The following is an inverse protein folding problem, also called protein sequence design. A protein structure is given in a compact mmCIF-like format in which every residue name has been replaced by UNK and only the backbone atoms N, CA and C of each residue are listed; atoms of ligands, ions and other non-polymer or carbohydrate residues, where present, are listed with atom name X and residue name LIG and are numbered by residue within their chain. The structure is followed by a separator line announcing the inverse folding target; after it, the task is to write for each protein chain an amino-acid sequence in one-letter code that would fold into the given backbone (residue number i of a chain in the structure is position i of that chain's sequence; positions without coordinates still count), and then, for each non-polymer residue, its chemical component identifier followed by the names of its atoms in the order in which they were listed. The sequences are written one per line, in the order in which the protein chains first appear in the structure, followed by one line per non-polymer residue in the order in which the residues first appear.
data_IF_117107896739
#
_entry.id   IF_117107896739
#
_cell.length_a   1.000
_cell.length_b   1.000
_cell.length_c   1.000
_cell.angle_alpha   90.00
_cell.angle_beta   90.00
_cell.angle_gamma   90.00
#
_symmetry.space_group_name_H-M   'P 1'
#
loop_
_entity.id
_entity.type
_entity.pdbx_description
1 polymer ?
#
# COMPACT_ATOMS: atom_id res chain seq x y z
N UNK A 1 7.54 23.59 -19.14
CA UNK A 1 7.17 24.06 -18.47
C UNK A 1 6.07 23.08 -17.09
N UNK A 2 7.28 23.04 -16.27
CA UNK A 2 6.83 21.99 -14.89
C UNK A 2 6.10 22.57 -14.04
N UNK A 3 5.13 22.85 -14.45
CA UNK A 3 3.47 22.65 -13.08
C UNK A 3 3.69 22.19 -12.10
N UNK A 4 4.23 22.67 -10.91
CA UNK A 4 4.28 22.00 -9.84
C UNK A 4 3.04 22.41 -9.29
N UNK A 5 2.56 21.00 -9.11
CA UNK A 5 1.26 21.03 -8.80
C UNK A 5 0.89 20.90 -7.13
N UNK A 6 2.32 20.65 -6.47
CA UNK A 6 1.96 20.65 -4.91
C UNK A 6 1.33 22.26 -4.07
N UNK A 7 1.21 23.44 -5.38
CA UNK A 7 1.08 24.75 -4.60
C UNK A 7 -1.21 25.21 -5.08
N UNK A 8 -1.37 23.77 -6.12
CA UNK A 8 -2.57 24.17 -6.31
C UNK A 8 -3.87 24.30 -5.15
N UNK A 9 -3.44 23.33 -3.98
CA UNK A 9 -4.09 23.10 -2.34
C UNK A 9 -3.61 23.25 -1.45
N UNK A 10 -2.39 24.34 -0.70
CA UNK A 10 -1.85 24.38 0.31
C UNK A 10 -2.70 24.28 1.19
N UNK A 11 -3.88 25.02 1.65
CA UNK A 11 -4.88 24.82 2.52
C UNK A 11 -5.43 23.55 2.96
N UNK A 12 -5.98 22.50 1.99
CA UNK A 12 -6.42 21.49 2.06
C UNK A 12 -5.44 20.28 2.61
N UNK A 13 -3.52 20.47 1.99
CA UNK A 13 -2.89 19.50 2.69
C UNK A 13 -2.33 19.62 3.80
N UNK A 14 -2.66 20.94 3.98
CA UNK A 14 -2.31 21.19 5.88
C UNK A 14 -3.39 20.47 6.85
N UNK A 15 -4.81 20.39 5.91
CA UNK A 15 -5.68 20.32 6.80
C UNK A 15 -6.06 18.88 6.97
N UNK A 16 -5.55 18.15 5.27
CA UNK A 16 -5.99 16.65 5.34
C UNK A 16 -3.99 16.07 6.63
N UNK A 17 -3.44 16.94 6.22
CA UNK A 17 -2.47 16.53 7.36
C UNK A 17 -2.70 16.24 8.94
N UNK A 18 -3.75 17.26 9.53
CA UNK A 18 -3.49 17.17 10.84
C UNK A 18 -5.00 16.25 10.53
N UNK A 19 -5.87 16.26 9.64
CA UNK A 19 -7.18 14.87 9.76
C UNK A 19 -6.22 14.01 10.17
N UNK A 20 -5.34 13.02 9.43
CA UNK A 20 -4.48 12.06 8.83
C UNK A 20 -3.59 11.89 10.35
N UNK A 21 -3.54 12.92 10.87
CA UNK A 21 -2.37 12.78 12.28
C UNK A 21 -3.40 12.37 13.16
N UNK A 22 -4.39 12.73 13.31
CA UNK A 22 -5.27 13.07 14.72
C UNK A 22 -6.08 11.66 14.60
N UNK A 23 -6.70 10.95 12.95
CA UNK A 23 -7.17 9.98 12.83
C UNK A 23 -6.19 8.38 13.40
N UNK A 24 -5.11 8.90 13.06
CA UNK A 24 -3.94 7.44 13.38
C UNK A 24 -3.66 7.61 14.65
N UNK A 25 -4.19 8.62 15.04
CA UNK A 25 -3.69 8.65 17.02
C UNK A 25 -4.80 7.63 17.45
N UNK A 26 -5.62 8.19 16.76
CA UNK A 26 -6.86 7.77 17.81
C UNK A 26 -7.23 6.29 17.54
N UNK A 27 -7.28 5.93 16.03
CA UNK A 27 -6.80 4.62 15.70
C UNK A 27 -5.77 3.79 15.90
N UNK A 28 -4.63 3.63 16.99
CA UNK A 28 -3.87 3.51 17.19
C UNK A 28 -4.07 3.50 18.42
N UNK A 29 -4.87 4.22 19.42
CA UNK A 29 -4.93 4.15 21.03
C UNK A 29 -6.01 3.00 20.63
N UNK A 30 -7.41 3.14 20.01
CA UNK A 30 -8.34 2.05 20.14
C UNK A 30 -7.84 0.49 19.39
N UNK A 31 -6.95 0.37 18.62
CA UNK A 31 -6.56 -0.84 17.78
C UNK A 31 -5.47 -1.33 19.25
N UNK A 32 -5.01 -0.47 19.82
CA UNK A 32 -3.58 -1.38 20.63
C UNK A 32 -3.44 -2.34 20.85
N UNK A 33 -4.91 -2.74 21.86
CA UNK A 33 -5.21 -3.93 22.29
C UNK A 33 -5.13 -5.37 20.72
N UNK A 34 -5.69 -4.89 19.77
CA UNK A 34 -5.50 -5.89 18.74
C UNK A 34 -4.14 -5.91 17.89
N UNK A 35 -3.51 -5.07 17.94
CA UNK A 35 -2.35 -4.83 17.36
C UNK A 35 -1.43 -6.05 18.01
N UNK A 36 -1.47 -5.77 19.58
CA UNK A 36 -0.74 -6.28 19.88
C UNK A 36 -0.67 -7.89 20.65
N UNK A 37 -2.70 -8.21 20.21
CA UNK A 37 -2.81 -9.42 19.52
C UNK A 37 -2.70 -10.33 18.75
N UNK A 38 -2.14 -9.44 17.85
CA UNK A 38 -1.76 -9.44 16.19
C UNK A 38 -0.23 -9.91 16.36
N UNK A 39 0.52 -8.87 16.90
CA UNK A 39 2.22 -8.90 16.56
C UNK A 39 2.30 -10.49 17.55
N UNK A 40 1.15 -10.74 18.67
CA UNK A 40 1.72 -11.63 19.56
C UNK A 40 1.70 -13.16 18.89
N UNK A 41 0.19 -12.97 18.01
CA UNK A 41 -0.43 -14.05 17.44
C UNK A 41 0.69 -14.66 16.26
N UNK A 42 1.20 -13.63 15.13
CA UNK A 42 2.89 -13.86 14.14
C UNK A 42 3.73 -14.03 15.06
N UNK A 43 4.25 -13.59 15.98
CA UNK A 43 5.15 -13.83 16.49
C UNK A 43 5.50 -15.76 16.85
N UNK A 44 3.98 -16.20 17.29
CA UNK A 44 4.18 -17.37 18.02
C UNK A 44 3.43 -18.31 16.95
N UNK A 45 3.15 -18.17 16.06
CA UNK A 45 2.72 -19.17 14.86
C UNK A 45 3.89 -19.47 13.56
N UNK A 46 4.63 -18.07 13.78
CA UNK A 46 5.96 -18.54 12.65
C UNK A 46 7.67 -17.69 13.20
N UNK A 47 8.69 -18.26 13.23
CA UNK A 47 9.69 -18.03 13.86
C UNK A 47 10.45 -16.42 13.06
N UNK A 48 10.76 -15.51 13.86
CA UNK A 48 11.00 -14.09 13.83
C UNK A 48 10.36 -13.39 14.14
N UNK A 49 10.71 -11.92 13.43
CA UNK A 49 10.02 -10.73 14.07
C UNK A 49 8.22 -10.72 14.00
N UNK A 50 7.78 -10.05 14.74
CA UNK A 50 5.79 -9.73 14.30
C UNK A 50 6.07 -8.52 12.77
N UNK A 51 6.73 -7.64 13.08
CA UNK A 51 6.89 -6.85 11.79
C UNK A 51 7.99 -6.78 10.89
N UNK A 52 7.08 -7.10 9.84
CA UNK A 52 7.32 -6.93 8.58
C UNK A 52 8.37 -5.27 8.07
N UNK A 53 9.37 -4.96 7.63
CA UNK A 53 9.65 -3.69 7.16
C UNK A 53 10.45 -3.81 5.70
N UNK A 54 9.66 -2.90 4.86
CA UNK A 54 10.78 -2.67 3.43
C UNK A 54 10.59 -1.16 3.31
N UNK A 55 11.43 -1.02 2.41
CA UNK A 55 11.74 0.56 1.46
C UNK A 55 10.90 0.60 0.85
N UNK A 56 10.05 1.95 1.07
CA UNK A 56 9.30 2.30 -0.18
C UNK A 56 9.54 4.03 -0.49
N UNK A 57 8.87 4.34 -1.70
CA UNK A 57 8.72 5.94 -2.32
C UNK A 57 7.74 6.60 -1.85
N UNK A 58 8.09 7.74 -1.07
CA UNK A 58 7.19 8.58 -0.26
C UNK A 58 7.44 10.01 -0.95
N UNK A 59 6.78 10.64 -0.26
CA UNK A 59 6.67 12.07 -0.76
C UNK A 59 7.91 12.88 -1.40
N UNK A 60 7.84 13.65 -2.83
CA UNK A 60 9.05 13.90 -3.47
C UNK A 60 10.12 12.65 -3.55
N UNK A 61 9.43 11.63 -3.78
CA UNK A 61 10.59 10.33 -3.92
C UNK A 61 11.55 10.24 -2.56
N UNK A 62 11.01 10.10 -1.55
CA UNK A 62 12.25 10.45 -0.07
C UNK A 62 11.66 8.86 0.24
N UNK A 63 12.72 8.25 0.56
CA UNK A 63 12.65 7.23 0.54
C UNK A 63 11.90 6.69 2.64
N UNK A 64 10.89 6.02 2.13
CA UNK A 64 10.76 5.85 4.04
C UNK A 64 10.62 4.25 4.38
N UNK A 65 10.64 3.90 5.39
CA UNK A 65 10.45 2.42 5.88
C UNK A 65 9.20 2.33 6.10
N UNK A 66 7.98 1.40 5.73
CA UNK A 66 6.67 0.89 5.96
C UNK A 66 6.77 -0.21 6.86
N UNK A 67 5.55 -0.28 7.49
CA UNK A 67 5.48 -1.22 8.61
C UNK A 67 4.28 -2.03 8.15
N UNK A 68 4.58 -3.05 8.49
CA UNK A 68 3.64 -4.22 8.35
C UNK A 68 3.64 -5.33 8.66
N UNK A 69 2.34 -6.03 9.33
CA UNK A 69 2.47 -7.73 9.86
C UNK A 69 3.49 -8.27 9.04
N UNK A 70 4.06 -9.39 9.31
CA UNK A 70 4.83 -10.11 8.88
C UNK A 70 3.84 -11.42 8.46
N UNK A 71 3.23 -11.29 7.19
CA UNK A 71 2.25 -12.53 6.89
C UNK A 71 3.30 -13.51 6.03
N UNK A 72 4.33 -13.79 5.82
CA UNK A 72 5.35 -14.03 5.19
C UNK A 72 6.51 -14.94 5.86
N UNK A 73 7.19 -16.20 5.47
CA UNK A 73 8.10 -16.46 5.80
C UNK A 73 9.47 -15.82 5.81
N UNK A 74 10.91 -15.76 6.58
CA UNK A 74 11.87 -15.06 6.66
C UNK A 74 12.61 -15.29 5.93
N UNK A 75 12.52 -16.61 5.14
CA UNK A 75 13.58 -16.70 3.81
C UNK A 75 12.87 -16.23 2.65
N UNK A 76 11.62 -15.35 2.81
CA UNK A 76 11.26 -14.36 1.10
C UNK A 76 12.01 -14.07 0.68
N UNK A 77 12.05 -13.53 -0.66
CA UNK A 77 12.85 -12.52 -1.20
C UNK A 77 12.01 -10.93 -0.96
N UNK A 78 13.11 -10.05 -0.28
CA UNK A 78 11.85 -8.97 0.26
C UNK A 78 12.14 -7.89 -0.94
N UNK A 79 13.26 -7.73 -1.86
CA UNK A 79 13.19 -6.96 -2.80
C UNK A 79 12.23 -6.98 -4.17
N UNK A 80 11.35 -8.03 -3.70
CA UNK A 80 10.21 -7.78 -5.14
C UNK A 80 8.98 -7.81 -4.66
N UNK A 81 8.00 -7.50 -5.77
CA UNK A 81 6.61 -7.28 -5.46
C UNK A 81 6.06 -8.92 -5.21
N UNK A 82 5.42 -8.59 -4.46
CA UNK A 82 4.48 -10.50 -4.06
C UNK A 82 4.07 -10.80 -4.92
N UNK A 83 3.32 -9.98 -6.20
CA UNK A 83 2.66 -10.55 -7.11
C UNK A 83 3.53 -11.09 -8.42
N UNK A 84 4.57 -10.14 -8.22
CA UNK A 84 5.83 -10.98 -9.14
C UNK A 84 6.83 -12.53 -8.64
N UNK A 85 6.57 -12.69 -7.64
CA UNK A 85 6.58 -13.54 -6.88
C UNK A 85 6.59 -14.75 -7.55
N UNK A 86 7.49 -16.03 -7.75
CA UNK A 86 7.38 -17.41 -8.68
C UNK A 86 6.46 -17.95 -6.92
N UNK A 87 5.47 -18.57 -7.30
CA UNK A 87 4.95 -19.42 -5.75
C UNK A 87 4.92 -18.71 -4.65
N UNK A 88 4.54 -17.23 -4.72
CA UNK A 88 4.45 -16.52 -3.16
C UNK A 88 3.54 -17.11 -2.33
N UNK A 89 2.89 -18.16 -2.55
CA UNK A 89 1.33 -18.68 -1.78
C UNK A 89 2.72 -19.72 -1.03
N UNK A 90 3.68 -20.43 -1.35
CA UNK A 90 5.04 -21.00 -0.90
C UNK A 90 4.87 -20.92 0.38
N UNK A 91 5.09 -19.33 0.57
CA UNK A 91 5.95 -18.32 1.84
C UNK A 91 4.85 -17.84 2.33
N UNK A 92 3.67 -18.17 2.18
CA UNK A 92 2.43 -16.95 2.55
C UNK A 92 2.12 -18.36 4.12
N UNK A 93 2.38 -17.84 5.38
CA UNK A 93 1.76 -18.34 6.42
C UNK A 93 0.36 -18.26 6.47
N UNK A 94 -0.10 -19.67 6.72
CA UNK A 94 -1.71 -19.35 7.51
C UNK A 94 -2.33 -18.55 8.12
N UNK A 95 -1.96 -18.01 9.06
CA UNK A 95 -2.01 -16.85 9.48
C UNK A 95 -1.72 -15.76 9.06
N UNK A 96 -0.89 -15.75 7.95
CA UNK A 96 -0.42 -14.83 7.13
C UNK A 96 -1.33 -14.66 5.94
N UNK A 97 -2.33 -15.65 5.30
CA UNK A 97 -2.93 -15.37 4.74
C UNK A 97 -4.50 -14.70 5.13
N UNK A 98 -5.10 -15.12 6.39
CA UNK A 98 -5.94 -14.56 6.93
C UNK A 98 -5.78 -12.76 7.16
N UNK A 99 -4.49 -13.03 7.71
CA UNK A 99 -4.45 -11.22 7.84
C UNK A 99 -4.25 -10.17 6.24
N UNK A 100 -3.71 -10.82 5.35
CA UNK A 100 -3.73 -10.07 3.79
C UNK A 100 -5.13 -10.18 3.63
N UNK A 101 -5.84 -11.23 3.73
CA UNK A 101 -7.44 -11.23 3.15
C UNK A 101 -8.11 -10.13 3.76
N UNK A 102 -7.62 -10.20 5.03
CA UNK A 102 -8.64 -9.24 5.78
C UNK A 102 -7.84 -7.54 5.80
N UNK A 103 -7.01 -7.31 5.20
CA UNK A 103 -5.87 -6.37 5.32
C UNK A 103 -5.41 -6.01 6.77
N UNK A 104 -5.72 -6.63 7.75
CA UNK A 104 -5.04 -6.17 8.95
C UNK A 104 -3.30 -6.30 8.96
N UNK A 105 -2.66 -6.92 7.63
CA UNK A 105 -1.13 -6.75 8.05
C UNK A 105 -1.00 -5.55 7.57
N UNK A 106 -2.04 -4.78 7.12
CA UNK A 106 -1.21 -3.04 6.75
C UNK A 106 -1.74 -2.36 8.42
N UNK A 107 -2.02 -2.38 9.30
CA UNK A 107 -3.20 -1.91 10.18
C UNK A 107 -1.03 -0.83 11.18
N UNK A 108 -0.34 -1.81 11.24
CA UNK A 108 1.09 -1.00 11.58
C UNK A 108 1.55 0.06 10.54
N UNK A 109 0.66 0.17 9.54
CA UNK A 109 1.13 1.64 8.87
C UNK A 109 0.55 2.60 9.25
N UNK A 110 -0.44 2.99 10.06
CA UNK A 110 -1.02 3.64 10.62
C UNK A 110 0.49 4.47 11.86
N UNK A 111 1.54 3.80 12.05
CA UNK A 111 2.46 4.45 12.68
C UNK A 111 2.96 5.46 11.40
N UNK A 112 3.13 4.97 10.14
CA UNK A 112 4.05 5.61 9.17
C UNK A 112 2.92 6.71 8.80
N UNK A 113 1.48 6.93 8.93
CA UNK A 113 0.95 8.13 8.84
C UNK A 113 0.93 8.75 10.10
N UNK A 114 0.89 8.62 10.89
CA UNK A 114 1.56 9.27 12.36
C UNK A 114 2.73 10.35 12.44
N UNK A 115 3.97 9.48 11.78
CA UNK A 115 5.22 10.17 11.49
C UNK A 115 4.78 11.04 10.04
N UNK A 116 4.35 11.04 9.45
CA UNK A 116 3.98 11.46 8.27
C UNK A 116 4.31 11.06 6.77
N UNK A 117 5.05 9.81 7.10
CA UNK A 117 5.46 9.05 5.82
C UNK A 117 4.68 9.05 4.81
N UNK A 118 2.96 8.59 5.37
CA UNK A 118 2.18 8.51 4.71
C UNK A 118 1.12 9.45 5.05
N UNK A 119 -0.59 8.87 4.42
CA UNK A 119 -1.69 9.75 4.41
C UNK A 119 -2.75 8.45 4.59
N UNK A 120 -3.84 8.44 5.00
CA UNK A 120 -4.97 7.43 4.60
C UNK A 120 -5.14 7.26 2.99
N UNK A 121 -5.23 8.58 2.44
CA UNK A 121 -5.59 8.63 1.25
C UNK A 121 -4.51 8.63 0.11
N UNK A 122 -4.15 8.33 -0.43
CA UNK A 122 -2.99 8.23 -1.84
C UNK A 122 -2.60 7.31 -2.43
N UNK A 123 -1.46 7.89 -3.32
CA UNK A 123 -0.89 6.82 -3.96
C UNK A 123 -0.12 5.56 -3.32
N UNK A 124 -0.32 4.52 -3.84
CA UNK A 124 0.31 3.69 -3.09
C UNK A 124 1.59 3.32 -3.12
N UNK A 125 2.31 3.07 -1.95
CA UNK A 125 3.82 3.40 -2.09
C UNK A 125 4.40 2.77 -3.10
N UNK A 126 5.49 2.88 -4.21
CA UNK A 126 6.02 1.97 -4.81
C UNK A 126 7.00 1.56 -3.52
N UNK A 127 7.37 0.65 -3.91
CA UNK A 127 9.14 0.01 -3.39
C UNK A 127 10.09 0.35 -4.53
N UNK A 128 11.47 0.75 -3.51
CA UNK A 128 12.61 1.50 -3.87
C UNK A 128 12.60 1.29 -5.50
N UNK A 129 12.95 -0.03 -5.85
CA UNK A 129 13.69 -0.42 -6.97
C UNK A 129 12.16 -0.38 -8.15
N UNK A 130 10.87 -0.03 -8.34
CA UNK A 130 10.06 0.28 -9.32
C UNK A 130 10.34 1.33 -10.36
N UNK A 131 11.56 1.33 -10.72
CA UNK A 131 12.04 2.80 -11.85
C UNK A 131 11.30 3.08 -12.18
N UNK A 132 10.36 2.43 -13.25
CA UNK A 132 9.24 2.21 -14.55
C UNK A 132 8.18 2.88 -13.81
N UNK A 133 7.61 2.83 -12.42
CA UNK A 133 6.46 3.02 -12.16
C UNK A 133 6.21 4.36 -11.33
N UNK A 134 7.69 4.69 -10.75
CA UNK A 134 8.72 6.23 -10.20
C UNK A 134 8.15 7.37 -11.06
N UNK A 135 8.81 6.81 -12.29
CA UNK A 135 8.82 8.32 -13.50
C UNK A 135 7.72 7.72 -14.51
N UNK A 136 6.77 7.08 -14.06
CA UNK A 136 5.63 6.95 -14.99
C UNK A 136 4.42 8.22 -13.67
N UNK A 137 4.97 7.93 -12.17
CA UNK A 137 4.21 9.19 -11.40
C UNK A 137 4.97 9.88 -11.29
N UNK A 138 5.86 10.46 -11.90
CA UNK A 138 6.67 11.49 -11.84
C UNK A 138 6.08 12.43 -13.14
N UNK A 139 5.94 11.89 -14.39
CA UNK A 139 5.14 12.86 -15.12
C UNK A 139 3.82 13.35 -14.94
N UNK A 140 3.21 11.98 -14.14
CA UNK A 140 1.63 12.48 -13.42
C UNK A 140 1.49 12.72 -12.47
N UNK A 141 2.85 13.86 -11.77
CA UNK A 141 2.56 14.13 -10.35
C UNK A 141 2.55 13.99 -9.10
N UNK A 142 2.39 11.89 -9.37
CA UNK A 142 1.77 11.45 -8.03
C UNK A 142 2.88 11.15 -7.16
N UNK A 143 4.08 11.63 -7.51
CA UNK A 143 5.41 11.67 -6.15
C UNK A 143 5.04 13.00 -5.68
N UNK A 144 4.29 13.63 -5.99
CA UNK A 144 4.45 15.31 -5.34
C UNK A 144 3.59 15.12 -4.10
N UNK A 145 2.66 13.70 -3.66
CA UNK A 145 1.64 13.89 -2.41
C UNK A 145 2.11 12.56 -1.19
N UNK A 146 1.94 12.72 -0.47
CA UNK A 146 1.94 11.42 0.56
C UNK A 146 1.30 10.00 -0.08
N UNK A 147 2.26 9.21 -0.06
CA UNK A 147 1.60 7.81 -0.27
C UNK A 147 0.27 7.42 0.57
N UNK A 148 -0.44 6.39 -0.04
CA UNK A 148 -2.05 6.45 1.06
C UNK A 148 -1.50 4.70 1.54
N UNK A 149 -2.71 4.69 3.02
CA UNK A 149 -3.28 3.47 2.68
C UNK A 149 -4.12 2.60 1.68
N UNK A 150 -4.58 3.70 1.28
CA UNK A 150 -5.76 3.43 0.50
C UNK A 150 -5.45 4.60 -0.85
N UNK A 151 -6.35 4.44 -1.88
CA UNK A 151 -6.10 5.50 -2.92
C UNK A 151 -6.74 4.85 -4.66
N UNK A 152 -6.67 6.12 -4.83
CA UNK A 152 -8.12 6.00 -6.16
C UNK A 152 -7.70 4.78 -6.95
N UNK A 153 -5.84 4.93 -7.80
CA UNK A 153 -6.00 3.33 -7.95
C UNK A 153 -6.28 1.95 -7.25
N UNK A 154 -6.05 1.98 -6.10
CA UNK A 154 -6.14 0.72 -5.22
C UNK A 154 -7.69 0.59 -5.19
N UNK A 155 -8.63 1.38 -5.40
CA UNK A 155 -10.41 0.75 -5.39
C UNK A 155 -10.70 0.63 -6.54
N UNK A 156 -9.92 0.89 -7.91
CA UNK A 156 -9.82 0.86 -9.18
C UNK A 156 -9.44 -0.22 -10.08
N UNK A 157 -8.78 -1.47 -9.65
CA UNK A 157 -7.73 -2.25 -9.71
C UNK A 157 -6.50 -3.12 -9.65
N UNK A 158 -6.13 -2.11 -8.34
CA UNK A 158 -5.23 -2.37 -7.39
C UNK A 158 -3.91 -3.14 -8.09
N UNK A 159 -3.37 -4.30 -8.00
CA UNK A 159 -2.26 -4.72 -8.71
C UNK A 159 -2.55 -5.37 -9.92
N UNK A 160 -3.43 -5.32 -10.43
CA UNK A 160 -3.76 -5.62 -11.84
C UNK A 160 -3.66 -5.07 -12.57
N UNK A 161 -3.27 -3.38 -12.23
CA UNK A 161 -3.46 -2.24 -13.25
C UNK A 161 -1.91 -2.43 -13.51
N UNK A 162 -2.17 -2.13 -14.91
CA UNK A 162 -0.63 -2.04 -15.64
C UNK A 162 -0.35 -0.64 -15.32
N UNK A 163 1.48 -0.73 -15.41
CA UNK A 163 1.71 0.49 -14.62
C UNK A 163 1.05 2.11 -15.43
N UNK A 164 1.17 2.11 -16.70
CA UNK A 164 0.15 3.28 -16.82
C UNK A 164 -0.75 3.93 -16.67
N UNK A 165 -1.48 2.63 -16.54
CA UNK A 165 -3.06 3.31 -15.89
C UNK A 165 -2.98 3.30 -14.61
N UNK A 166 -1.89 2.87 -13.83
CA UNK A 166 -1.98 3.10 -11.97
C UNK A 166 -1.71 4.49 -12.12
N UNK A 167 -0.06 5.43 -13.02
CA UNK A 167 0.05 6.29 -13.09
C UNK A 167 -0.78 7.23 -13.28
N UNK A 168 -1.45 6.87 -14.33
CA UNK A 168 -3.05 7.80 -14.48
C UNK A 168 -3.86 8.03 -13.38
N UNK A 169 -4.17 7.19 -13.07
CA UNK A 169 -5.17 7.01 -11.64
C UNK A 169 -4.32 7.91 -10.65
N UNK A 170 -3.39 7.65 -10.13
CA UNK A 170 -2.77 8.17 -9.18
C UNK A 170 -2.94 9.82 -9.77
N UNK A 171 -2.62 9.99 -10.66
CA UNK A 171 -2.28 11.69 -11.18
C UNK A 171 -4.10 12.08 -11.09
N UNK A 172 -4.33 11.03 -11.67
CA UNK A 172 -6.15 11.84 -11.83
C UNK A 172 -6.67 12.03 -10.04
N UNK A 173 -5.74 11.21 -9.27
CA UNK A 173 -5.67 11.53 -7.69
C UNK A 173 -5.27 12.99 -7.38
N UNK A 174 -4.28 13.29 -7.73
CA UNK A 174 -3.98 14.49 -7.72
C UNK A 174 -4.29 15.95 -7.62
N UNK A 175 -4.62 15.40 -8.82
CA UNK A 175 -6.04 16.68 -9.63
C UNK A 175 -6.73 17.02 -8.77
N UNK A 176 -7.82 15.99 -8.48
CA UNK A 176 -8.86 15.53 -7.53
C UNK A 176 -9.18 15.87 -6.32
N UNK A 177 -7.83 15.71 -5.77
CA UNK A 177 -7.39 15.82 -4.10
C UNK A 177 -8.58 16.70 -3.26
N UNK A 178 -9.38 16.00 -3.09
CA UNK A 178 -10.43 17.02 -1.39
C UNK A 178 -10.86 15.90 -0.55
N UNK A 179 -11.51 17.00 0.05
CA UNK A 179 -12.26 16.17 1.55
C UNK A 179 -13.46 14.46 0.86
N UNK A 180 -13.70 15.08 0.05
CA UNK A 180 -14.82 14.38 -0.58
C UNK A 180 -14.50 13.41 -1.45
N UNK A 181 -13.52 13.63 -1.91
CA UNK A 181 -12.74 12.68 -2.92
C UNK A 181 -11.93 11.89 -2.34
N UNK A 182 -11.42 12.05 -1.17
CA UNK A 182 -10.89 11.29 -0.25
C UNK A 182 -11.80 10.19 0.93
N UNK A 183 -12.95 10.80 1.23
CA UNK A 183 -14.47 9.59 1.44
C UNK A 183 -14.61 9.37 0.33
N UNK A 184 -14.61 9.48 -1.07
CA UNK A 184 -14.61 8.61 -2.02
C UNK A 184 -14.06 7.28 -1.81
N UNK A 185 -12.83 7.73 -1.79
CA UNK A 185 -11.55 6.40 -1.80
C UNK A 185 -11.97 5.42 -0.74
N UNK A 186 -11.78 6.15 0.61
CA UNK A 186 -11.76 5.65 1.73
C UNK A 186 -13.30 4.62 1.83
N UNK A 187 -14.23 5.24 1.77
CA UNK A 187 -15.24 4.21 1.37
C UNK A 187 -15.32 3.32 0.21
N UNK A 188 -14.63 3.40 -0.89
CA UNK A 188 -14.34 2.49 -1.61
C UNK A 188 -13.63 0.97 -1.51
N UNK A 189 -12.50 1.62 -0.54
CA UNK A 189 -12.17 0.56 -0.06
C UNK A 189 -12.68 -0.78 0.63
N UNK A 190 -13.23 -0.72 1.26
CA UNK A 190 -14.82 -1.75 1.91
C UNK A 190 -15.16 -2.26 1.03
N UNK A 191 -15.57 -1.33 -0.08
CA UNK A 191 -16.71 -2.45 -1.24
C UNK A 191 -15.27 -3.24 -1.79
N UNK A 192 -13.82 -2.79 -1.92
CA UNK A 192 -12.79 -3.54 -3.01
C UNK A 192 -12.10 -4.42 -2.08
N UNK A 193 -12.65 -4.49 -0.73
CA UNK A 193 -11.79 -5.47 0.39
C UNK A 193 -13.02 -6.37 0.21
N UNK A 194 -14.43 -6.23 0.41
CA UNK A 194 -15.63 -7.15 0.41
C UNK A 194 -15.29 -8.11 -0.75
N UNK A 195 -15.25 -7.43 -2.24
CA UNK A 195 -15.63 -8.24 -3.26
C UNK A 195 -13.80 -8.71 -3.49
N UNK A 196 -12.77 -8.54 -2.86
CA UNK A 196 -11.37 -9.05 -2.90
C UNK A 196 -10.79 -8.60 -4.12
N UNK A 197 -11.57 -7.57 -4.68
CA UNK A 197 -10.92 -7.46 -6.34
C UNK A 197 -9.45 -6.58 -6.08
N UNK A 198 -9.09 -6.95 -7.47
CA UNK A 198 -7.69 -7.03 -7.42
C UNK A 198 -6.38 -7.20 -6.74
N UNK A 199 -6.51 -8.30 -5.75
CA UNK A 199 -5.53 -9.37 -5.16
C UNK A 199 -5.08 -10.11 -6.00
N UNK A 200 -3.51 -9.97 -6.26
CA UNK A 200 -2.47 -11.27 -6.94
C UNK A 200 -2.15 -11.34 -6.25
N UNK A 201 -2.08 -13.05 -5.62
CA UNK A 201 -0.87 -13.16 -4.48
C UNK A 201 0.17 -14.73 -5.84
N UNK A 202 0.86 -14.13 -6.16
CA UNK A 202 2.53 -14.45 -7.02
C UNK A 202 1.91 -14.49 -8.67
N UNK A 203 3.12 -14.37 -9.45
CA UNK A 203 2.61 -14.75 -10.74
C UNK A 203 1.89 -16.15 -11.25
N UNK A 204 1.17 -16.07 -12.63
CA UNK A 204 0.74 -17.60 -12.87
C UNK A 204 2.50 -18.41 -13.29
N UNK A 205 2.09 -19.81 -12.66
CA UNK A 205 3.10 -20.60 -13.34
C UNK A 205 3.41 -20.36 -15.00
N UNK A 206 4.48 -20.21 -15.01
CA UNK A 206 5.03 -21.04 -16.40
C UNK A 206 3.97 -21.72 -17.18
N UNK A 207 3.22 -21.46 -17.93
CA UNK A 207 2.15 -22.40 -18.94
C UNK A 207 3.55 -23.84 -19.22
N UNK A 208 3.54 -24.93 -19.01
CA UNK A 208 4.25 -26.04 -19.51
C UNK A 208 3.86 -26.02 -21.08
N UNK A 209 4.46 -25.30 -21.79
CA UNK A 209 4.57 -25.89 -22.97
C UNK A 209 4.26 -27.03 -23.29
N UNK A 210 2.91 -27.80 -23.69
CA UNK A 210 2.50 -28.78 -23.74
C UNK A 210 3.90 -29.13 -25.32
N UNK A 211 4.93 -30.11 -25.07
CA UNK A 211 5.15 -30.68 -26.42
C UNK A 211 4.41 -31.78 -26.49
N UNK A 212 3.89 -31.32 -28.01
CA UNK A 212 2.67 -32.08 -28.27
C UNK A 212 3.64 -33.17 -29.42
N UNK A 213 3.70 -34.28 -28.80
CA UNK A 213 4.47 -35.02 -29.86
C UNK A 213 3.90 -35.51 -30.74
#
# INVERSE_FOLDING_TARGET
MLIYFSEAKPLYSILKRMLDFLLALLALLLLSPLLLILAAAVRLTSPGPALFTQRRVGLHRRLFTIYKFRTMRTDTPKDAPTHLLQDANRFITPLGRFLRASSLDELPQLINILRGDMAFVGPRPALWNQDDLIAARERAGANDVRPGLTGWAQINGRDELPIPVKARLDGEYVQKMSFGFDLKCFFGTFLSVLRRDGVREGAPAPEEEKKDA
#
